data_IF_185323750742
#
_entry.id   IF_185323750742
#
_cell.length_a   1.000
_cell.length_b   1.000
_cell.length_c   1.000
_cell.angle_alpha   90.00
_cell.angle_beta   90.00
_cell.angle_gamma   90.00
#
_symmetry.space_group_name_H-M   'P 1'
#
loop_
_entity.id
_entity.type
_entity.pdbx_description
1 polymer ?
#
# COMPACT_ATOMS: atom_id res chain seq x y z
N UNK A 1 3.93 45.78 -21.47
CA UNK A 1 5.57 44.96 -21.76
C UNK A 1 4.88 44.37 -23.37
N UNK A 2 5.86 44.27 -24.24
CA UNK A 2 5.70 43.85 -25.59
C UNK A 2 5.86 42.29 -25.62
N UNK A 3 4.67 41.72 -25.60
CA UNK A 3 4.81 40.18 -26.56
C UNK A 3 5.93 39.74 -27.28
N UNK A 4 6.41 39.30 -27.43
CA UNK A 4 7.73 38.91 -28.75
C UNK A 4 7.58 37.58 -29.17
N UNK A 5 6.81 36.75 -29.62
CA UNK A 5 6.85 35.47 -30.52
C UNK A 5 7.79 35.32 -31.20
N UNK A 6 8.71 33.80 -31.07
CA UNK A 6 9.25 33.39 -32.06
C UNK A 6 9.73 32.16 -31.85
N UNK A 7 9.06 30.92 -32.04
CA UNK A 7 9.90 29.55 -32.80
C UNK A 7 8.99 28.90 -33.26
N UNK A 8 8.30 28.91 -34.16
CA UNK A 8 8.05 27.90 -35.03
C UNK A 8 9.21 27.22 -35.65
N UNK A 9 8.97 26.24 -35.44
CA UNK A 9 9.81 24.83 -35.90
C UNK A 9 9.35 23.74 -35.64
N UNK A 10 10.09 22.73 -36.55
CA UNK A 10 8.90 20.86 -36.24
C UNK A 10 9.67 20.52 -34.65
N UNK A 11 8.45 20.51 -34.09
CA UNK A 11 8.55 20.00 -32.74
C UNK A 11 7.61 18.49 -32.50
N UNK A 12 7.66 17.62 -33.68
CA UNK A 12 7.91 16.47 -33.32
C UNK A 12 7.67 15.35 -32.29
N UNK A 13 6.72 15.90 -30.97
CA UNK A 13 6.78 15.21 -29.61
C UNK A 13 7.74 15.15 -29.10
N UNK A 14 8.95 16.44 -28.81
CA UNK A 14 10.12 15.91 -27.27
C UNK A 14 10.02 15.76 -26.32
N UNK A 15 10.07 14.90 -25.51
CA UNK A 15 9.94 14.55 -24.31
C UNK A 15 10.27 15.42 -23.28
N UNK A 16 9.52 15.72 -22.49
CA UNK A 16 10.31 16.67 -21.45
C UNK A 16 10.48 15.77 -20.51
N UNK A 17 11.53 16.86 -19.53
CA UNK A 17 12.30 16.52 -18.22
C UNK A 17 11.25 17.14 -17.23
N UNK A 18 10.93 16.15 -15.85
CA UNK A 18 10.20 16.75 -14.71
C UNK A 18 11.54 17.73 -13.92
N UNK A 19 11.09 19.24 -13.53
CA UNK A 19 12.18 19.80 -12.59
C UNK A 19 12.31 19.00 -11.13
N UNK A 20 11.40 18.66 -10.56
CA UNK A 20 11.66 17.42 -9.45
C UNK A 20 11.90 16.30 -9.36
N UNK A 21 11.43 15.69 -10.56
CA UNK A 21 11.63 13.86 -10.23
C UNK A 21 12.64 13.63 -11.78
N UNK A 22 12.99 14.84 -12.69
CA UNK A 22 13.78 14.32 -13.55
C UNK A 22 13.39 13.44 -14.67
N UNK A 23 14.57 12.63 -15.02
CA UNK A 23 14.08 11.48 -16.36
C UNK A 23 13.26 10.07 -15.33
N UNK A 24 12.17 9.65 -15.88
CA UNK A 24 11.49 8.49 -15.29
C UNK A 24 12.18 7.54 -15.36
N UNK A 25 12.29 5.96 -14.64
CA UNK A 25 12.64 4.49 -14.65
C UNK A 25 11.16 3.99 -14.38
N UNK A 26 11.24 3.08 -15.18
CA UNK A 26 10.13 2.26 -15.03
C UNK A 26 10.26 0.49 -15.18
N UNK A 27 9.77 0.20 -13.49
CA UNK A 27 10.19 -1.18 -13.57
C UNK A 27 9.16 -1.56 -13.55
N UNK A 28 8.87 -2.66 -14.93
CA UNK A 28 8.26 -3.80 -14.71
C UNK A 28 8.56 -4.84 -13.70
N UNK A 29 7.09 -5.34 -13.30
CA UNK A 29 6.89 -6.51 -12.18
C UNK A 29 6.07 -8.02 -12.86
N UNK A 30 6.19 -8.61 -12.07
CA UNK A 30 5.23 -9.85 -12.46
C UNK A 30 3.99 -8.99 -11.92
N UNK A 31 4.04 -8.76 -10.28
CA UNK A 31 2.94 -8.40 -9.30
C UNK A 31 3.52 -7.16 -8.62
N UNK A 32 2.89 -6.11 -8.41
CA UNK A 32 3.04 -4.87 -7.57
C UNK A 32 2.10 -5.32 -6.34
N UNK A 33 2.37 -5.77 -5.33
CA UNK A 33 1.06 -5.49 -3.86
C UNK A 33 1.13 -3.60 -3.30
N UNK A 34 0.21 -2.97 -4.27
CA UNK A 34 0.50 -1.72 -3.53
C UNK A 34 0.16 -1.37 -2.04
N UNK A 35 -0.61 -2.36 -1.32
CA UNK A 35 -1.50 -2.19 -0.29
C UNK A 35 -2.61 -0.44 -0.25
N UNK A 36 -2.75 -0.30 -1.34
CA UNK A 36 -4.00 0.90 -1.69
C UNK A 36 -5.40 0.27 -1.53
N UNK A 37 -6.44 0.03 -1.08
CA UNK A 37 -7.86 -0.46 -1.65
C UNK A 37 -8.17 -0.07 -2.83
N UNK A 38 -7.83 0.80 -3.69
CA UNK A 38 -8.37 1.39 -4.42
C UNK A 38 -7.43 0.33 -6.04
N UNK A 39 -6.38 -0.14 -5.52
CA UNK A 39 -5.54 -0.60 -6.72
C UNK A 39 -4.35 -1.21 -5.81
N UNK A 40 -5.14 -2.55 -5.26
CA UNK A 40 -4.28 -3.61 -4.49
C UNK A 40 -3.30 -4.36 -5.11
N UNK A 41 -3.20 -4.01 -6.50
CA UNK A 41 -2.40 -4.86 -7.53
C UNK A 41 -1.79 -4.31 -8.41
N UNK A 42 -0.60 -4.41 -9.36
CA UNK A 42 -0.16 -3.55 -10.07
C UNK A 42 1.08 -4.44 -10.73
N UNK A 43 1.32 -3.66 -12.34
CA UNK A 43 2.71 -4.79 -12.74
C UNK A 43 3.85 -3.94 -13.48
N UNK A 44 3.83 -2.52 -13.44
CA UNK A 44 4.44 -1.73 -13.76
C UNK A 44 4.54 -0.17 -12.60
N UNK A 45 6.16 -0.09 -12.06
CA UNK A 45 6.03 1.17 -11.65
C UNK A 45 6.70 2.45 -11.85
N UNK A 46 6.72 3.75 -11.84
CA UNK A 46 7.47 4.74 -12.35
C UNK A 46 7.94 5.52 -11.39
N UNK A 47 9.19 5.48 -11.25
CA UNK A 47 10.21 6.22 -10.15
C UNK A 47 10.80 7.24 -11.27
N UNK A 48 10.75 8.69 -10.10
CA UNK A 48 11.79 9.83 -10.65
C UNK A 48 12.18 10.41 -9.31
N UNK A 49 13.27 11.11 -9.58
CA UNK A 49 14.13 11.81 -8.63
C UNK A 49 14.04 11.03 -6.84
N UNK A 50 13.96 10.00 -7.06
CA UNK A 50 13.62 9.41 -5.37
C UNK A 50 11.87 8.69 -5.26
N UNK A 51 10.84 9.35 -5.95
CA UNK A 51 10.03 8.94 -5.35
C UNK A 51 9.48 8.16 -6.70
N UNK A 52 7.75 7.72 -6.28
CA UNK A 52 7.21 6.89 -6.89
C UNK A 52 6.36 7.60 -7.71
N UNK A 53 5.94 8.22 -8.78
CA UNK A 53 5.39 9.04 -10.21
C UNK A 53 4.22 8.41 -10.25
N UNK A 54 3.97 6.96 -10.47
CA UNK A 54 2.91 6.39 -10.82
C UNK A 54 3.39 4.94 -10.83
N UNK A 55 1.61 4.25 -10.48
CA UNK A 55 1.88 2.70 -9.96
C UNK A 55 0.91 2.50 -11.29
N UNK A 56 0.60 1.13 -12.34
CA UNK A 56 -0.37 0.70 -12.87
C UNK A 56 -0.05 -0.57 -13.74
N UNK A 57 -0.33 -0.36 -14.81
CA UNK A 57 0.06 -1.20 -16.19
C UNK A 57 0.54 -0.45 -16.74
N UNK A 58 1.30 -0.88 -17.74
CA UNK A 58 2.12 -0.13 -18.94
C UNK A 58 1.55 0.66 -19.93
N UNK A 59 0.03 0.74 -19.81
CA UNK A 59 -0.76 1.15 -20.41
C UNK A 59 -1.49 2.23 -19.28
N UNK A 60 -1.82 2.07 -18.54
CA UNK A 60 -2.25 2.98 -17.71
C UNK A 60 -1.25 4.22 -17.45
N UNK A 61 0.23 3.67 -17.51
CA UNK A 61 1.41 4.92 -17.68
C UNK A 61 1.78 5.41 -18.41
N UNK A 62 0.90 5.31 -19.79
CA UNK A 62 1.35 5.96 -21.24
C UNK A 62 1.20 7.62 -21.22
N UNK A 63 0.35 8.23 -20.21
CA UNK A 63 0.01 9.30 -20.47
C UNK A 63 1.76 10.08 -19.18
N UNK A 64 2.01 9.06 -18.68
CA UNK A 64 3.52 9.93 -18.39
C UNK A 64 4.64 9.61 -19.19
N UNK A 65 4.74 8.45 -19.86
CA UNK A 65 5.73 8.04 -21.12
C UNK A 65 5.71 8.57 -21.78
N UNK A 66 4.53 9.68 -22.33
CA UNK A 66 4.33 10.23 -23.91
C UNK A 66 4.78 11.99 -23.54
N UNK A 67 4.32 12.02 -22.36
CA UNK A 67 5.13 13.29 -21.89
C UNK A 67 6.69 13.39 -21.43
N UNK A 68 7.23 12.98 -20.60
CA UNK A 68 8.58 12.60 -20.17
C UNK A 68 9.78 11.31 -20.47
N UNK A 69 11.00 11.82 -20.99
CA UNK A 69 11.75 11.15 -20.63
C UNK A 69 11.55 9.95 -19.85
N UNK A 70 11.64 8.79 -20.54
CA UNK A 70 11.98 7.46 -19.67
C UNK A 70 13.17 6.37 -19.77
N UNK A 71 13.53 5.29 -19.31
CA UNK A 71 14.28 4.33 -19.35
C UNK A 71 13.35 3.17 -18.83
N UNK A 72 13.44 1.77 -19.70
CA UNK A 72 12.61 1.24 -18.56
C UNK A 72 13.70 -0.22 -18.35
N UNK A 73 13.50 -0.41 -16.69
CA UNK A 73 13.81 -1.56 -16.63
C UNK A 73 13.92 -2.91 -15.99
N UNK A 74 14.15 -3.78 -16.95
CA UNK A 74 12.89 -5.36 -16.86
C UNK A 74 13.97 -6.16 -15.82
N UNK A 75 14.95 -5.63 -14.67
CA UNK A 75 15.56 -6.64 -13.56
C UNK A 75 14.34 -6.83 -12.59
N UNK A 76 13.40 -6.45 -12.62
CA UNK A 76 12.18 -6.99 -11.90
C UNK A 76 11.14 -7.61 -12.60
N UNK A 77 11.49 -8.06 -13.68
CA UNK A 77 9.72 -8.64 -14.42
C UNK A 77 9.34 -9.53 -14.08
N UNK A 78 10.64 -10.32 -13.37
CA UNK A 78 9.76 -11.99 -12.88
C UNK A 78 9.39 -11.93 -11.36
N UNK A 79 9.88 -10.77 -10.81
CA UNK A 79 9.53 -10.53 -9.29
C UNK A 79 8.45 -9.68 -8.68
N UNK A 80 7.85 -9.82 -7.50
CA UNK A 80 6.84 -9.49 -7.03
C UNK A 80 7.58 -8.41 -6.25
N UNK A 81 6.88 -6.83 -6.47
CA UNK A 81 7.06 -5.85 -5.36
C UNK A 81 6.33 -6.13 -4.32
N UNK A 82 6.71 -5.42 -3.31
CA UNK A 82 5.95 -4.48 -1.86
C UNK A 82 6.49 -3.12 -1.58
N UNK A 83 5.95 -2.68 -1.08
CA UNK A 83 6.71 -1.12 0.12
C UNK A 83 6.99 -1.72 0.82
N UNK A 84 7.93 -1.26 1.30
CA UNK A 84 9.22 -1.59 2.36
C UNK A 84 8.58 -1.33 3.88
N UNK A 85 8.91 -2.52 4.58
CA UNK A 85 8.81 -2.75 5.80
C UNK A 85 8.81 -0.99 6.47
N UNK A 86 7.83 -0.98 7.25
CA UNK A 86 7.60 -0.02 8.35
C UNK A 86 7.62 -0.10 9.53
N UNK A 87 8.27 -0.11 10.40
CA UNK A 87 8.17 -0.44 11.65
C UNK A 87 7.91 1.09 12.77
N UNK A 88 6.75 1.07 13.13
CA UNK A 88 6.54 2.08 13.32
C UNK A 88 7.20 2.38 15.33
N UNK A 89 7.39 1.67 15.87
CA UNK A 89 7.83 1.82 17.38
C UNK A 89 8.77 0.43 17.21
N UNK A 90 10.12 1.23 17.01
CA UNK A 90 11.31 0.63 17.24
C UNK A 90 12.08 0.71 18.84
N UNK A 91 12.80 -0.04 19.07
CA UNK A 91 14.43 0.51 19.78
C UNK A 91 15.43 -0.15 19.56
N UNK A 92 16.11 0.64 18.66
CA UNK A 92 17.21 0.74 17.47
C UNK A 92 18.21 -0.31 18.51
N UNK A 93 18.81 0.64 19.63
CA UNK A 93 19.52 0.32 20.25
C UNK A 93 19.73 -1.34 20.77
N UNK A 94 18.34 -1.62 21.20
CA UNK A 94 18.51 -2.55 21.90
C UNK A 94 18.54 -3.75 21.21
N UNK A 95 18.32 -3.80 19.57
CA UNK A 95 18.88 -5.57 18.76
C UNK A 95 20.26 -5.27 19.03
N UNK A 96 20.92 -3.64 18.43
CA UNK A 96 22.51 -3.16 18.56
C UNK A 96 22.91 -4.03 19.50
N UNK A 97 22.29 -3.87 20.64
CA UNK A 97 23.14 -4.75 21.70
C UNK A 97 22.82 -5.90 21.74
N UNK A 98 21.75 -6.45 21.44
CA UNK A 98 21.47 -7.94 22.03
C UNK A 98 21.67 -8.70 21.04
N UNK A 99 21.67 -8.53 19.25
CA UNK A 99 22.40 -9.19 18.45
C UNK A 99 23.68 -9.92 18.25
N UNK A 100 24.55 -9.05 19.19
CA UNK A 100 26.00 -9.13 19.32
C UNK A 100 26.60 -10.48 20.16
N UNK A 101 25.46 -10.79 21.00
CA UNK A 101 25.68 -11.43 22.17
C UNK A 101 25.12 -13.34 21.45
N UNK A 102 25.94 -14.00 21.31
CA UNK A 102 25.36 -16.11 21.12
C UNK A 102 24.24 -16.09 21.89
N UNK A 103 23.12 -16.32 20.75
CA UNK A 103 21.94 -16.70 20.87
C UNK A 103 21.92 -18.28 21.81
N UNK A 104 22.06 -17.90 23.26
CA UNK A 104 21.77 -19.26 24.34
C UNK A 104 20.27 -19.74 24.32
N UNK A 105 19.96 -20.40 23.30
CA UNK A 105 18.48 -20.91 23.85
C UNK A 105 18.47 -22.19 25.00
N UNK A 106 17.33 -21.95 25.57
CA UNK A 106 17.58 -22.73 26.57
C UNK A 106 17.55 -24.50 26.83
N UNK A 107 17.88 -24.91 25.19
CA UNK A 107 17.80 -26.09 24.79
C UNK A 107 18.97 -26.46 23.70
N UNK A 108 20.30 -26.59 24.37
CA UNK A 108 21.65 -26.99 23.01
C UNK A 108 21.03 -28.57 22.33
N UNK A 109 20.34 -28.35 21.53
CA UNK A 109 20.28 -29.31 20.81
C UNK A 109 18.64 -29.75 20.36
N UNK A 110 17.96 -30.08 19.03
CA UNK A 110 17.04 -30.54 18.47
C UNK A 110 15.99 -30.38 18.59
N UNK A 111 14.88 -29.42 17.78
CA UNK A 111 14.11 -28.64 18.12
C UNK A 111 12.70 -30.34 18.20
N UNK A 112 12.71 -31.25 18.68
CA UNK A 112 11.59 -32.00 18.90
C UNK A 112 10.03 -31.45 18.82
N UNK A 113 9.55 -31.52 17.50
CA UNK A 113 8.27 -31.53 17.57
C UNK A 113 7.58 -31.46 18.79
N UNK A 114 6.86 -30.91 19.16
CA UNK A 114 6.15 -31.57 20.30
C UNK A 114 4.93 -32.57 19.57
N UNK A 115 5.55 -34.03 19.68
CA UNK A 115 4.38 -34.94 20.08
C UNK A 115 3.53 -34.61 21.14
N UNK A 116 2.26 -33.97 20.30
CA UNK A 116 1.53 -33.38 21.43
C UNK A 116 0.47 -34.86 21.46
N UNK A 117 0.51 -35.22 22.60
CA UNK A 117 -0.66 -36.11 22.94
C UNK A 117 -1.91 -35.37 22.66
N UNK A 118 -2.80 -35.49 21.99
CA UNK A 118 -4.13 -35.03 22.05
C UNK A 118 -4.84 -34.77 22.77
N UNK A 119 -4.01 -33.88 24.09
CA UNK A 119 -4.95 -33.32 25.07
C UNK A 119 -5.98 -32.70 24.64
N UNK A 120 -7.20 -33.47 24.79
CA UNK A 120 -8.60 -32.91 24.51
C UNK A 120 -8.59 -31.47 24.80
N UNK A 121 -8.71 -30.97 23.91
CA UNK A 121 -9.21 -29.51 23.56
C UNK A 121 -10.60 -29.46 24.36
N UNK A 122 -10.99 -29.79 25.35
CA UNK A 122 -12.22 -29.50 26.02
C UNK A 122 -12.79 -27.90 25.77
N UNK A 123 -13.63 -27.89 24.86
CA UNK A 123 -13.74 -26.25 24.51
C UNK A 123 -13.55 -25.01 25.78
N UNK A 124 -13.15 -24.12 25.95
CA UNK A 124 -13.36 -22.90 26.96
C UNK A 124 -14.68 -22.44 26.77
N UNK A 125 -15.48 -22.70 27.54
CA UNK A 125 -16.82 -22.14 27.55
C UNK A 125 -16.68 -21.01 27.87
N UNK A 126 -16.32 -19.73 27.00
CA UNK A 126 -16.00 -18.60 27.44
C UNK A 126 -17.44 -17.91 27.88
N UNK A 127 -17.55 -17.47 28.73
CA UNK A 127 -18.84 -16.70 29.39
C UNK A 127 -19.19 -15.74 28.36
N UNK A 128 -20.23 -16.19 27.61
CA UNK A 128 -20.86 -14.90 26.28
C UNK A 128 -21.33 -13.94 27.54
N UNK A 129 -20.20 -12.93 27.77
CA UNK A 129 -21.16 -11.64 28.20
C UNK A 129 -19.97 -10.53 27.56
N UNK A 130 -19.80 -10.01 26.64
CA UNK A 130 -19.59 -8.77 25.66
C UNK A 130 -20.04 -8.92 24.49
N UNK A 131 -21.72 -8.06 24.80
CA UNK A 131 -22.42 -8.20 23.69
C UNK A 131 -21.66 -6.79 22.70
N UNK A 132 -20.35 -6.49 22.11
CA UNK A 132 -19.87 -5.26 21.43
C UNK A 132 -19.96 -5.15 20.19
N UNK A 133 -21.25 -6.18 19.40
CA UNK A 133 -21.63 -5.91 18.10
C UNK A 133 -23.75 -6.10 18.15
N UNK A 134 -23.98 -5.04 18.49
CA UNK A 134 -25.32 -4.57 17.90
C UNK A 134 -25.25 -3.70 16.80
N UNK A 135 -25.31 -3.82 15.62
CA UNK A 135 -25.85 -2.88 14.74
C UNK A 135 -26.93 -2.17 15.03
N UNK A 136 -27.35 -1.58 15.37
CA UNK A 136 -29.07 -0.65 15.59
C UNK A 136 -29.08 -0.27 14.15
N UNK A 137 -30.22 -1.41 14.41
CA UNK A 137 -31.14 -1.45 12.90
C UNK A 137 -31.93 -0.60 13.33
N UNK A 138 -32.02 0.63 12.40
CA UNK A 138 -32.84 1.61 12.19
C UNK A 138 -32.52 2.43 11.29
N UNK A 139 -32.35 3.41 10.45
CA UNK A 139 -33.85 2.57 9.73
C UNK A 139 -33.60 3.48 8.00
N UNK A 140 -34.06 2.91 7.35
CA UNK A 140 -34.88 2.78 5.88
C UNK A 140 -35.36 4.52 5.52
N UNK A 141 -34.57 5.62 5.78
CA UNK A 141 -35.60 6.79 4.95
C UNK A 141 -36.17 6.83 3.66
N UNK A 142 -36.95 6.21 3.34
CA UNK A 142 -38.15 6.39 2.21
C UNK A 142 -38.81 7.72 2.44
N UNK A 143 -39.27 8.73 1.20
CA UNK A 143 -39.53 9.63 1.10
C UNK A 143 -41.20 9.68 0.85
N UNK A 144 -41.74 9.73 1.52
CA UNK A 144 -43.72 9.65 0.87
C UNK A 144 -43.98 11.37 0.92
N UNK A 145 -43.63 12.40 0.45
CA UNK A 145 -44.24 13.42 0.13
C UNK A 145 -44.72 14.09 1.65
N UNK A 146 -44.28 15.03 1.76
CA UNK A 146 -44.91 16.22 2.16
C UNK A 146 -45.78 15.90 4.03
N UNK A 147 -44.73 15.97 5.14
CA UNK A 147 -45.35 16.43 6.31
C UNK A 147 -44.00 16.50 7.49
N UNK A 148 -44.02 18.10 8.02
CA UNK A 148 -43.04 18.65 8.78
C UNK A 148 -42.73 17.43 10.17
N UNK A 149 -40.90 16.80 9.94
CA UNK A 149 -40.74 16.21 10.84
C UNK A 149 -40.57 17.44 12.09
N UNK A 150 -40.68 17.01 13.41
CA UNK A 150 -40.44 17.23 14.48
C UNK A 150 -40.02 16.47 15.04
N UNK A 151 -38.29 16.35 15.87
CA UNK A 151 -37.58 15.78 16.64
C UNK A 151 -37.63 15.92 17.89
N UNK A 152 -38.49 15.35 18.21
CA UNK A 152 -38.50 15.16 20.32
C UNK A 152 -37.49 14.45 20.36
N UNK A 153 -36.87 15.33 21.34
CA UNK A 153 -35.38 14.47 22.29
C UNK A 153 -36.43 14.03 23.76
N UNK A 154 -36.78 12.71 24.25
CA UNK A 154 -37.52 12.36 25.18
C UNK A 154 -35.82 11.35 25.89
N UNK A 155 -35.81 11.69 26.96
CA UNK A 155 -35.03 11.42 28.08
C UNK A 155 -34.53 9.84 28.12
#
# INVERSE_FOLDING_TARGET
MPCDGSAAGDESARKLTHQEFGKLTVFPAREIITMCEAMPTATAVAVGGGKIVAVGTMDTLQPWLDRYEYDVDDRMKDKVLMPGFIDPHVHPSLPAVLTQYPFLAPTTGRFRPASSPARELRSPTWPRSTNWLRPTRTGRCRSSRGATIRCGTDT
#
